data_IF_652999815712
#
_entry.id   IF_652999815712
#
_cell.length_a   1.000
_cell.length_b   1.000
_cell.length_c   1.000
_cell.angle_alpha   90.00
_cell.angle_beta   90.00
_cell.angle_gamma   90.00
#
_symmetry.space_group_name_H-M   'P 1'
#
loop_
_entity.id
_entity.type
_entity.pdbx_description
1 polymer ?
#
# COMPACT_ATOMS: atom_id res chain seq x y z
N UNK A 1 4.52 -7.06 -8.60
CA UNK A 1 5.43 -6.36 -8.36
C UNK A 1 6.67 -7.37 -7.96
N UNK A 2 8.24 -7.26 -8.42
CA UNK A 2 8.63 -7.53 -7.82
C UNK A 2 8.68 -7.25 -6.52
N UNK A 3 9.02 -8.35 -5.69
CA UNK A 3 9.02 -8.25 -3.92
C UNK A 3 10.20 -7.12 -3.58
N UNK A 4 11.53 -7.52 -4.18
CA UNK A 4 12.67 -6.64 -3.61
C UNK A 4 12.45 -5.07 -4.05
N UNK A 5 11.79 -4.68 -4.94
CA UNK A 5 11.38 -3.28 -5.25
C UNK A 5 10.54 -2.74 -4.28
N UNK A 6 9.25 -3.97 -4.47
CA UNK A 6 8.28 -3.16 -2.91
C UNK A 6 8.85 -2.94 -1.28
N UNK A 7 10.01 -4.07 -0.99
CA UNK A 7 10.57 -3.41 0.14
C UNK A 7 11.17 -2.54 -0.03
N UNK A 8 11.69 -1.81 -1.24
CA UNK A 8 12.08 -0.49 -1.19
C UNK A 8 11.60 0.61 -1.28
N UNK A 9 10.48 0.36 -2.11
CA UNK A 9 9.38 1.25 -2.19
C UNK A 9 8.86 1.60 -0.29
N UNK A 10 8.52 0.45 0.22
CA UNK A 10 7.87 0.36 1.79
C UNK A 10 9.40 1.30 2.52
N UNK A 11 10.61 1.09 2.00
CA UNK A 11 11.46 2.16 2.98
C UNK A 11 11.66 3.23 2.81
N UNK A 12 11.18 4.15 1.25
CA UNK A 12 11.15 4.95 1.14
C UNK A 12 10.14 5.68 1.80
N UNK A 13 8.92 5.37 1.41
CA UNK A 13 7.66 5.82 1.95
C UNK A 13 7.44 5.99 3.32
N UNK A 14 8.15 5.00 4.19
CA UNK A 14 8.52 5.39 5.89
C UNK A 14 9.37 6.79 5.87
N UNK A 15 10.37 6.47 5.12
CA UNK A 15 11.37 7.78 5.23
C UNK A 15 10.13 9.23 4.66
N UNK A 16 9.15 9.17 3.71
CA UNK A 16 8.69 10.41 3.34
C UNK A 16 7.21 10.74 4.53
N UNK A 17 6.81 9.64 4.46
CA UNK A 17 5.51 9.92 5.61
C UNK A 17 5.32 9.02 6.78
N UNK A 18 6.62 8.55 7.17
CA UNK A 18 6.70 8.27 8.78
C UNK A 18 6.14 6.82 9.04
N UNK A 19 7.16 6.05 9.72
CA UNK A 19 6.76 4.37 9.99
C UNK A 19 5.55 4.43 10.04
N UNK A 20 4.30 4.52 11.11
CA UNK A 20 2.89 4.74 11.57
C UNK A 20 1.87 5.53 10.45
N UNK A 21 2.19 5.66 9.16
CA UNK A 21 1.45 5.62 8.25
C UNK A 21 0.55 4.97 7.75
N UNK A 22 -0.69 4.56 7.63
CA UNK A 22 -1.67 3.67 7.28
C UNK A 22 -2.04 3.73 5.85
N UNK A 23 -2.07 1.92 5.75
CA UNK A 23 -1.63 1.38 4.16
C UNK A 23 -2.56 -0.06 4.61
N UNK A 24 -3.19 0.01 3.33
CA UNK A 24 -3.22 -1.76 3.00
C UNK A 24 -2.80 -2.50 2.46
N UNK A 25 -2.32 -3.40 3.11
CA UNK A 25 -1.44 -4.77 2.89
C UNK A 25 -2.59 -5.74 1.55
N UNK A 26 -2.13 -5.65 0.72
CA UNK A 26 -2.96 -7.04 -0.45
C UNK A 26 -2.38 -8.32 -0.63
N UNK A 27 -3.01 -9.40 -0.01
CA UNK A 27 -2.60 -10.11 -0.59
C UNK A 27 -3.22 -11.59 -1.43
N UNK A 28 -1.88 -12.04 -1.89
CA UNK A 28 -2.20 -13.30 -3.06
C UNK A 28 -1.57 -14.35 -2.49
N UNK A 29 -2.36 -15.27 -2.30
CA UNK A 29 -2.13 -16.69 -1.89
C UNK A 29 -1.17 -16.43 -0.41
N UNK A 30 -1.69 -15.91 1.13
CA UNK A 30 -1.30 -15.48 1.93
C UNK A 30 0.09 -15.17 2.03
N UNK A 31 0.06 -14.45 0.81
CA UNK A 31 1.63 -13.91 0.41
C UNK A 31 1.40 -12.13 -0.05
N UNK A 32 1.95 -11.34 0.59
CA UNK A 32 2.08 -9.66 0.60
C UNK A 32 2.43 -9.58 -1.03
N UNK A 33 1.62 -9.36 -1.77
CA UNK A 33 2.04 -8.60 -3.87
C UNK A 33 1.89 -7.55 -4.03
N UNK A 34 1.30 -6.58 -2.92
CA UNK A 34 1.65 -5.36 -2.54
C UNK A 34 0.66 -4.40 -1.67
N UNK A 35 0.93 -2.92 -1.62
CA UNK A 35 0.22 -2.41 -0.56
C UNK A 35 -0.30 -0.82 -1.13
N UNK A 36 -1.47 -0.08 -0.88
CA UNK A 36 -2.13 0.96 -1.29
C UNK A 36 -2.14 1.90 0.11
N UNK A 37 -2.11 3.15 -0.13
CA UNK A 37 -2.30 3.88 0.97
C UNK A 37 -3.87 3.70 1.10
N UNK A 38 -4.24 4.01 2.70
CA UNK A 38 -5.24 4.38 3.41
C UNK A 38 -6.06 5.47 2.66
N UNK A 39 -5.44 6.58 2.51
CA UNK A 39 -5.99 7.77 2.36
C UNK A 39 -4.67 8.07 1.39
N UNK A 40 -5.46 8.28 0.24
CA UNK A 40 -4.95 8.05 -1.33
C UNK A 40 -4.18 9.73 -0.98
N UNK A 41 -2.75 9.97 -1.32
CA UNK A 41 -2.12 11.15 -1.32
C UNK A 41 -2.55 11.83 -2.62
N UNK A 42 -2.49 13.07 -2.10
CA UNK A 42 -3.67 14.26 -3.21
C UNK A 42 -2.26 14.38 -4.29
N UNK A 43 -2.45 13.34 -5.19
CA UNK A 43 -1.92 13.54 -6.71
C UNK A 43 -2.45 14.65 -7.85
N UNK A 44 -2.95 15.71 -7.26
CA UNK A 44 -3.63 16.97 -7.67
C UNK A 44 -4.73 17.44 -7.77
N UNK A 45 -5.96 18.46 -8.17
CA UNK A 45 -7.08 18.77 -8.53
C UNK A 45 -7.25 18.72 -10.17
N UNK A 46 -8.35 18.54 -10.51
CA UNK A 46 -8.73 18.68 -11.55
C UNK A 46 -9.01 20.06 -11.99
N UNK A 47 -9.13 20.62 -13.16
CA UNK A 47 -9.67 22.19 -13.40
C UNK A 47 -10.95 22.40 -12.88
N UNK A 48 -11.79 21.20 -12.08
CA UNK A 48 -12.93 21.87 -11.20
C UNK A 48 -12.49 21.62 -9.49
N UNK A 49 -11.64 21.61 -9.17
CA UNK A 49 -10.84 21.43 -7.79
C UNK A 49 -11.28 20.32 -7.51
N UNK A 50 -11.80 19.15 -8.30
CA UNK A 50 -11.89 17.67 -7.69
C UNK A 50 -10.62 16.85 -7.31
N UNK A 51 -10.47 16.17 -6.14
CA UNK A 51 -9.51 15.41 -6.06
C UNK A 51 -9.29 14.35 -7.27
N UNK A 52 -8.23 14.24 -8.09
CA UNK A 52 -8.37 13.37 -8.84
C UNK A 52 -7.43 12.03 -7.99
N UNK A 53 -9.00 11.05 -8.39
CA UNK A 53 -8.40 9.83 -7.71
C UNK A 53 -7.87 9.19 -8.80
N UNK A 54 -6.81 8.39 -8.06
CA UNK A 54 -6.08 7.64 -9.31
C UNK A 54 -7.14 5.96 -9.37
N UNK A 55 -7.16 5.58 -10.65
CA UNK A 55 -8.14 4.59 -10.86
C UNK A 55 -7.99 3.34 -10.21
N UNK A 56 -6.97 3.02 -9.61
CA UNK A 56 -6.32 1.63 -8.13
C UNK A 56 -7.64 2.17 -7.11
N UNK A 57 -8.25 2.91 -6.80
CA UNK A 57 -8.88 3.33 -5.56
C UNK A 57 -10.44 2.98 -5.88
N UNK A 58 -10.48 3.12 -7.04
CA UNK A 58 -12.07 2.83 -7.62
C UNK A 58 -12.02 0.97 -7.48
N UNK A 59 -10.52 0.04 -7.17
CA UNK A 59 -10.58 -1.25 -7.25
C UNK A 59 -10.52 -1.72 -5.94
N UNK A 60 -10.36 -0.64 -4.56
CA UNK A 60 -10.70 -0.89 -3.27
C UNK A 60 -11.93 -1.75 -2.99
N UNK A 61 -12.88 -1.35 -3.45
CA UNK A 61 -14.27 -2.05 -3.21
C UNK A 61 -14.49 -3.30 -4.25
N UNK A 62 -13.84 -3.49 -5.03
CA UNK A 62 -13.25 -4.60 -5.67
C UNK A 62 -12.79 -6.14 -5.19
N UNK A 63 -11.74 -5.44 -4.30
CA UNK A 63 -10.70 -6.39 -3.62
C UNK A 63 -11.88 -7.01 -2.57
N UNK A 64 -11.21 -8.83 -2.59
CA UNK A 64 -11.88 -9.29 -1.80
C UNK A 64 -11.53 -8.76 0.00
N UNK A 65 -12.26 -8.65 0.58
CA UNK A 65 -12.16 -8.23 2.12
C UNK A 65 -11.30 -9.35 2.97
N UNK A 66 -10.54 -10.52 2.32
CA UNK A 66 -10.27 -11.45 3.08
C UNK A 66 -9.08 -11.40 2.73
N UNK A 67 -8.66 -10.51 1.60
CA UNK A 67 -7.59 -10.40 0.96
C UNK A 67 -6.77 -8.71 1.02
N UNK A 68 -7.33 -8.27 2.58
CA UNK A 68 -7.13 -6.85 2.49
C UNK A 68 -6.69 -6.83 3.81
N UNK A 69 -5.65 -6.33 4.33
CA UNK A 69 -5.37 -5.85 5.91
C UNK A 69 -4.61 -4.55 5.63
N UNK A 70 -5.63 -3.44 6.71
CA UNK A 70 -5.03 -2.34 7.11
C UNK A 70 -4.07 -2.72 8.38
N UNK A 71 -2.91 -1.51 7.89
CA UNK A 71 -1.34 -2.04 8.81
C UNK A 71 -0.79 -0.31 8.72
N UNK A 72 0.40 -0.12 9.33
CA UNK A 72 1.35 0.89 9.22
C UNK A 72 2.21 0.03 8.00
N UNK A 73 2.97 1.65 7.90
CA UNK A 73 3.97 0.79 6.42
C UNK A 73 5.15 0.04 7.44
N UNK A 74 5.05 0.28 8.78
CA UNK A 74 6.80 -0.23 9.55
C UNK A 74 6.07 -1.71 9.59
N UNK A 75 4.80 -2.33 9.97
CA UNK A 75 4.18 -3.84 10.34
C UNK A 75 3.97 -4.02 8.70
N UNK A 76 3.83 -3.91 7.55
CA UNK A 76 3.86 -3.84 6.77
C UNK A 76 5.56 -4.49 6.16
N UNK A 77 6.78 -3.71 6.48
CA UNK A 77 7.62 -3.93 6.68
C UNK A 77 8.49 -4.89 6.81
N UNK A 78 8.10 -5.37 8.36
CA UNK A 78 8.47 -6.28 8.51
C UNK A 78 7.42 -7.65 8.14
N UNK A 79 6.55 -7.78 7.83
CA UNK A 79 5.92 -8.85 7.39
C UNK A 79 6.50 -9.00 5.98
N UNK A 80 6.77 -7.99 5.33
CA UNK A 80 7.50 -8.64 3.63
C UNK A 80 9.04 -9.12 4.47
N UNK A 81 9.68 -8.98 5.02
CA UNK A 81 10.81 -9.45 5.27
C UNK A 81 10.82 -10.86 5.86
N UNK A 82 9.80 -11.15 6.31
CA UNK A 82 9.71 -12.11 7.11
C UNK A 82 9.00 -13.07 5.77
N UNK A 83 8.95 -12.91 4.67
CA UNK A 83 8.56 -13.52 3.54
C UNK A 83 9.74 -13.70 2.47
N UNK A 84 10.62 -13.45 3.17
CA UNK A 84 12.14 -13.30 2.08
C UNK A 84 12.94 -14.09 2.85
N UNK A 85 12.56 -14.28 4.12
CA UNK A 85 13.71 -15.43 5.01
C UNK A 85 12.79 -16.73 4.82
N UNK A 86 12.11 -16.98 4.06
CA UNK A 86 11.58 -18.58 3.89
C UNK A 86 11.79 -18.85 3.03
#
# INVERSE_FOLDING_TARGET
MDKVYLLLEIIEDIEEYGADYPVYAIYENDLISDYWYVEEPAVGSDMEGTKILMEHYEELDLLDKDSVRKMSLLELLNRLRVQFEK
#
